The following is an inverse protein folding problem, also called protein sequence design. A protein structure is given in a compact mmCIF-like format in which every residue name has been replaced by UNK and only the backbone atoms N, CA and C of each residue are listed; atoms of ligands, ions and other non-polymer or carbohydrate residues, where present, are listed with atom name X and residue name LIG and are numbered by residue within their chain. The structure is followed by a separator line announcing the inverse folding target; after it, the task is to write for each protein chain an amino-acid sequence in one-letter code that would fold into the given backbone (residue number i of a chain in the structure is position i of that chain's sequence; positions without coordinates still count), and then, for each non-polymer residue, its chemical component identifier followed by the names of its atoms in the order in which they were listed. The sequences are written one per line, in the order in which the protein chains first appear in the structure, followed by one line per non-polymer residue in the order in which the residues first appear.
data_IF_987224993437
#
_entry.id   IF_987224993437
#
_cell.length_a   1.000
_cell.length_b   1.000
_cell.length_c   1.000
_cell.angle_alpha   90.00
_cell.angle_beta   90.00
_cell.angle_gamma   90.00
#
_symmetry.space_group_name_H-M   'P 1'
#
loop_
_entity.id
_entity.type
_entity.pdbx_description
1 polymer ?
#
# COMPACT_ATOMS: atom_id res chain seq x y z
N UNK A 1 -8.28 20.98 -6.44
CA UNK A 1 -6.84 20.42 -5.53
C UNK A 1 -7.18 18.78 -5.83
N UNK A 2 -6.07 18.28 -6.45
CA UNK A 2 -6.37 16.05 -6.41
C UNK A 2 -5.59 16.13 -4.88
N UNK A 3 -5.96 14.78 -4.66
CA UNK A 3 -6.16 14.13 -3.64
C UNK A 3 -4.58 13.44 -3.72
N UNK A 4 -3.56 13.57 -2.31
CA UNK A 4 -1.99 12.87 -2.74
C UNK A 4 -2.32 11.46 -3.12
N UNK A 5 -1.09 11.01 -3.67
CA UNK A 5 -0.82 9.75 -3.92
C UNK A 5 -0.33 8.95 -3.12
N UNK A 6 -0.66 7.65 -2.70
CA UNK A 6 -0.31 7.61 -1.44
C UNK A 6 0.69 5.98 -1.55
N UNK A 7 1.78 6.19 -1.16
CA UNK A 7 2.17 4.73 -1.28
C UNK A 7 1.95 3.97 0.06
N UNK A 8 1.95 2.92 0.38
CA UNK A 8 2.07 2.06 1.67
C UNK A 8 2.51 0.80 2.13
N UNK A 9 4.14 1.32 2.28
CA UNK A 9 5.17 0.26 2.29
C UNK A 9 4.91 -0.18 3.33
N UNK A 10 5.15 -1.83 3.13
CA UNK A 10 5.49 -2.54 4.87
C UNK A 10 5.64 -4.22 4.24
N UNK A 11 5.11 -4.79 5.39
CA UNK A 11 4.88 -6.44 5.23
C UNK A 11 3.98 -7.22 4.79
N UNK A 12 3.13 -5.88 3.43
CA UNK A 12 2.47 -6.37 2.98
C UNK A 12 2.00 -7.56 2.08
N UNK A 13 0.89 -8.30 2.36
CA UNK A 13 0.36 -10.10 1.73
C UNK A 13 1.89 -10.98 2.13
N UNK A 14 2.35 -10.57 3.33
CA UNK A 14 3.25 -11.88 3.35
C UNK A 14 2.74 -12.71 4.60
N UNK A 15 1.47 -13.09 4.50
CA UNK A 15 0.56 -14.01 5.32
C UNK A 15 0.85 -13.26 6.39
N UNK A 16 1.12 -12.23 7.28
CA UNK A 16 1.12 -11.95 8.95
C UNK A 16 -0.07 -11.29 9.11
N UNK A 17 -0.57 -11.92 9.54
CA UNK A 17 -2.04 -11.46 10.44
C UNK A 17 -2.46 -10.15 11.03
N UNK A 18 -1.36 -10.19 11.85
CA UNK A 18 -1.11 -8.47 12.51
C UNK A 18 -0.92 -7.71 11.63
N UNK A 19 0.29 -8.09 10.31
CA UNK A 19 0.65 -6.69 9.80
C UNK A 19 -1.10 -6.52 8.33
N UNK A 20 -1.79 -7.42 8.00
CA UNK A 20 -2.80 -7.27 7.36
C UNK A 20 -3.58 -6.25 8.18
N UNK A 21 -3.88 -6.33 9.87
CA UNK A 21 -5.05 -5.84 10.51
C UNK A 21 -4.15 -4.48 10.11
N UNK A 22 -3.16 -3.81 10.36
CA UNK A 22 -2.51 -2.87 10.34
C UNK A 22 -2.67 -2.05 9.04
N UNK A 23 -2.50 -3.01 7.91
CA UNK A 23 -2.93 -2.32 6.44
C UNK A 23 -3.67 -2.10 6.50
N UNK A 24 -5.05 -2.61 6.95
CA UNK A 24 -6.42 -2.33 6.77
C UNK A 24 -6.61 -0.94 7.80
N UNK A 25 -6.15 -1.14 8.99
CA UNK A 25 -6.53 0.36 9.49
C UNK A 25 -5.83 1.12 9.01
N UNK A 26 -4.52 1.13 8.45
CA UNK A 26 -3.95 2.28 7.82
C UNK A 26 -4.92 2.87 6.50
N UNK A 27 -5.36 1.96 6.03
CA UNK A 27 -6.13 2.61 4.50
C UNK A 27 -7.33 3.26 4.95
N UNK A 28 -7.73 2.42 6.33
CA UNK A 28 -9.11 3.26 6.70
C UNK A 28 -8.65 4.60 7.10
N UNK A 29 -7.80 5.26 7.70
CA UNK A 29 -7.03 6.29 8.50
C UNK A 29 -6.75 6.89 7.15
N UNK A 30 -5.93 6.85 6.33
CA UNK A 30 -5.80 7.44 5.41
C UNK A 30 -7.07 7.62 4.55
N UNK A 31 -7.91 7.20 4.37
CA UNK A 31 -9.48 7.05 3.84
C UNK A 31 -9.95 8.46 4.85
N UNK A 32 -10.01 8.26 5.61
CA UNK A 32 -10.88 8.96 6.82
C UNK A 32 -10.34 11.18 6.49
N UNK A 33 -8.67 10.85 6.21
CA UNK A 33 -8.26 12.08 6.85
C UNK A 33 -7.72 12.89 4.72
N UNK A 34 -8.01 11.64 4.07
CA UNK A 34 -7.60 12.41 2.41
C UNK A 34 -8.67 11.95 1.40
N UNK A 35 -9.69 11.55 1.89
CA UNK A 35 -11.01 11.18 1.13
C UNK A 35 -10.50 9.93 0.58
N UNK A 36 -12.06 9.35 -0.09
CA UNK A 36 -12.51 7.75 -0.71
C UNK A 36 -11.67 8.16 -1.67
N UNK A 37 -11.57 8.99 -2.36
CA UNK A 37 -10.43 9.23 -3.66
C UNK A 37 -9.65 9.10 -3.83
N UNK A 38 -8.50 9.53 -2.64
CA UNK A 38 -7.60 9.45 -2.58
C UNK A 38 -6.33 8.01 -2.99
N UNK A 39 -6.09 8.59 -4.10
CA UNK A 39 -5.46 6.75 -4.70
C UNK A 39 -4.33 6.18 -4.10
N UNK A 40 -4.30 4.93 -3.39
CA UNK A 40 -3.26 4.06 -2.63
C UNK A 40 -2.98 3.46 -3.52
N UNK A 41 -1.51 3.01 -3.34
CA UNK A 41 -0.87 1.98 -4.07
C UNK A 41 -0.10 1.35 -2.57
N UNK A 42 -0.61 -0.33 -2.88
CA UNK A 42 0.04 -0.92 -2.03
C UNK A 42 0.98 -2.40 -2.42
N UNK A 43 2.29 -2.10 -2.19
CA UNK A 43 2.59 -3.35 -3.00
C UNK A 43 3.18 -4.09 -2.03
N UNK A 44 2.70 -5.67 -2.99
CA UNK A 44 2.80 -6.88 -2.29
C UNK A 44 4.52 -7.02 -2.17
N UNK A 45 4.41 -7.49 -1.00
CA UNK A 45 5.96 -8.40 -0.69
C UNK A 45 6.00 -9.79 -1.19
N UNK A 46 4.68 -10.73 -1.67
CA UNK A 46 4.86 -11.77 -2.22
C UNK A 46 4.00 -11.86 -2.99
N UNK A 47 3.26 -12.59 -3.63
CA UNK A 47 1.98 -12.45 -4.15
C UNK A 47 0.79 -11.57 -4.29
N UNK A 48 0.38 -10.74 -4.76
CA UNK A 48 -0.04 -9.87 -5.15
C UNK A 48 -1.31 -10.25 -4.25
N UNK A 49 -2.03 -11.75 -5.02
CA UNK A 49 -3.27 -12.80 -4.38
C UNK A 49 -3.63 -12.63 -3.02
N UNK A 50 -2.46 -12.56 -2.63
CA UNK A 50 -2.65 -12.18 -0.84
C UNK A 50 -3.19 -11.31 -0.22
N UNK A 51 -3.06 -10.18 -0.72
CA UNK A 51 -4.05 -9.04 -0.59
C UNK A 51 -4.87 -9.03 -1.24
N UNK A 52 -5.37 -9.65 -2.29
CA UNK A 52 -6.75 -9.33 -2.85
C UNK A 52 -7.73 -10.29 -2.70
N UNK A 53 -7.26 -10.62 -1.23
CA UNK A 53 -8.22 -12.21 -0.35
C UNK A 53 -9.25 -10.82 0.61
N UNK A 54 -8.66 -9.74 0.83
CA UNK A 54 -9.17 -8.77 1.78
C UNK A 54 -9.41 -7.26 1.25
N UNK A 55 -8.38 -7.20 0.29
CA UNK A 55 -8.16 -5.77 -0.18
C UNK A 55 -9.15 -5.71 -1.56
N UNK A 56 -9.93 -4.81 -1.84
CA UNK A 56 -10.70 -4.77 -2.70
C UNK A 56 -9.81 -3.73 -4.11
N UNK A 57 -9.55 -3.90 -4.91
CA UNK A 57 -9.00 -2.91 -6.06
C UNK A 57 -10.01 -2.65 -6.31
N UNK A 58 -9.44 -1.12 -7.28
CA UNK A 58 -10.42 -0.39 -7.56
C UNK A 58 -10.29 0.67 -8.38
N UNK A 59 -10.71 2.13 -8.76
CA UNK A 59 -9.73 3.26 -9.04
C UNK A 59 -9.43 3.64 -7.75
N UNK A 60 -9.80 3.80 -6.48
CA UNK A 60 -8.91 4.27 -5.54
C UNK A 60 -8.00 3.11 -5.03
N UNK A 61 -7.39 2.29 -5.31
CA UNK A 61 -6.86 0.99 -4.78
C UNK A 61 -6.17 -0.18 -5.77
N UNK A 62 -4.33 0.22 -5.56
CA UNK A 62 -3.96 -0.43 -6.48
C UNK A 62 -2.70 -1.42 -5.69
N UNK A 63 -2.81 -2.42 -6.07
CA UNK A 63 -1.68 -3.66 -5.62
C UNK A 63 -0.62 -4.00 -6.57
N UNK A 64 0.37 -4.01 -6.09
CA UNK A 64 1.41 -4.03 -7.13
C UNK A 64 2.55 -5.06 -6.35
N UNK A 65 3.28 -5.68 -7.17
CA UNK A 65 4.37 -6.59 -6.59
C UNK A 65 5.13 -5.69 -6.34
N UNK A 66 5.70 -5.94 -5.28
CA UNK A 66 7.05 -5.11 -4.49
C UNK A 66 8.00 -5.31 -5.46
N UNK A 67 9.24 -4.81 -5.44
CA UNK A 67 10.06 -4.41 -6.97
C UNK A 67 10.88 -5.67 -6.24
N UNK A 68 11.80 -6.42 -7.13
CA UNK A 68 12.90 -7.06 -6.32
C UNK A 68 14.14 -6.76 -6.97
N UNK A 69 14.34 -5.92 -8.01
CA UNK A 69 15.52 -5.14 -8.13
C UNK A 69 15.39 -3.60 -7.17
N UNK A 70 16.18 -3.28 -6.61
CA UNK A 70 16.01 -3.01 -5.36
C UNK A 70 15.89 -1.33 -5.35
N UNK A 71 17.22 -0.64 -6.17
CA UNK A 71 17.56 0.85 -5.51
C UNK A 71 16.24 1.76 -6.93
N UNK A 72 16.10 1.41 -8.22
CA UNK A 72 16.07 2.15 -9.25
C UNK A 72 14.64 1.91 -9.55
N UNK A 73 14.15 0.61 -9.30
CA UNK A 73 12.69 0.53 -9.39
C UNK A 73 12.02 1.25 -7.88
N UNK A 74 12.36 1.18 -6.99
CA UNK A 74 11.98 1.08 -5.78
C UNK A 74 11.79 3.09 -5.83
N UNK A 75 12.99 3.64 -6.21
CA UNK A 75 12.77 5.06 -6.18
C UNK A 75 11.82 5.71 -7.10
N UNK A 76 11.46 5.01 -8.30
CA UNK A 76 10.48 5.32 -9.35
C UNK A 76 9.34 5.09 -8.66
N UNK A 77 8.75 4.02 -7.69
CA UNK A 77 7.60 3.44 -6.74
C UNK A 77 7.34 4.94 -6.03
N UNK A 78 8.48 5.42 -5.20
CA UNK A 78 8.65 6.50 -4.57
C UNK A 78 8.25 7.63 -5.28
N UNK A 79 8.57 8.31 -6.33
CA UNK A 79 9.25 9.36 -7.35
C UNK A 79 7.28 9.66 -8.01
N UNK A 80 6.64 8.23 -8.24
CA UNK A 80 5.37 8.31 -8.83
C UNK A 80 3.85 8.93 -7.80
N UNK A 81 4.32 8.84 -6.00
CA UNK A 81 3.49 9.15 -4.78
C UNK A 81 3.99 10.57 -4.40
N UNK A 82 3.20 11.05 -3.71
CA UNK A 82 3.35 12.36 -3.08
C UNK A 82 3.37 12.01 -1.81
N UNK A 83 2.87 10.77 -1.40
CA UNK A 83 3.09 10.33 0.54
C UNK A 83 3.32 9.33 0.36
N UNK A 84 4.61 8.75 1.34
CA UNK A 84 4.96 7.35 1.63
C UNK A 84 4.85 7.22 3.34
N UNK A 85 3.98 5.84 3.34
CA UNK A 85 3.53 5.82 4.41
C UNK A 85 3.91 4.01 4.88
N UNK A 86 4.74 4.60 6.22
CA UNK A 86 5.62 2.80 6.08
C UNK A 86 4.00 2.09 7.63
N UNK A 87 4.06 1.06 6.70
CA UNK A 87 3.04 0.02 7.22
C UNK A 87 3.92 -0.92 8.29
N UNK A 88 3.91 -0.40 9.70
CA UNK A 88 4.92 -1.68 10.70
C UNK A 88 4.11 -2.31 11.18
N UNK A 89 3.94 -3.63 10.72
CA UNK A 89 3.92 -4.85 11.28
C UNK A 89 4.77 -5.20 12.24
N UNK A 90 4.54 -4.88 13.48
CA UNK A 90 5.65 -5.26 14.73
C UNK A 90 6.01 -6.79 14.75
N UNK A 91 7.16 -7.05 14.58
CA UNK A 91 7.07 -8.72 14.05
C UNK A 91 6.45 -9.10 15.62
#
# INVERSE_FOLDING_TARGET
MNPPRILLIGYNGANNTGAEALLQADIEDLRAVFGDDAPLTVPALKDPANLRRYLHEGSSLRIVRMPSVFLAATRRLVREHDLVVLVEGSA
#
